data_IF_504663657613
#
_entry.id   IF_504663657613
#
_cell.length_a   1.000
_cell.length_b   1.000
_cell.length_c   1.000
_cell.angle_alpha   90.00
_cell.angle_beta   90.00
_cell.angle_gamma   90.00
#
_symmetry.space_group_name_H-M   'P 1'
#
loop_
_entity.id
_entity.type
_entity.pdbx_description
1 polymer ?
#
# COMPACT_ATOMS: atom_id res chain seq x y z
N UNK A 1 7.96 -9.78 34.58
CA UNK A 1 8.71 -9.93 34.53
C UNK A 1 9.56 -10.26 33.03
N UNK A 2 9.68 -9.45 32.17
CA UNK A 2 10.19 -9.19 31.54
C UNK A 2 11.69 -9.08 30.84
N UNK A 3 12.47 -10.35 31.01
CA UNK A 3 13.97 -9.61 31.10
C UNK A 3 14.56 -10.65 30.27
N UNK A 4 14.15 -11.16 29.11
CA UNK A 4 14.43 -11.33 27.85
C UNK A 4 14.27 -10.27 26.93
N UNK A 5 13.45 -9.91 26.86
CA UNK A 5 12.56 -8.37 26.11
C UNK A 5 13.54 -7.07 26.25
N UNK A 6 13.73 -7.19 27.77
CA UNK A 6 14.42 -5.83 28.13
C UNK A 6 15.90 -6.28 27.99
N UNK A 7 16.77 -7.59 27.94
CA UNK A 7 17.96 -7.75 27.08
C UNK A 7 17.79 -7.46 25.86
N UNK A 8 17.07 -7.58 24.85
CA UNK A 8 17.28 -7.90 23.27
C UNK A 8 16.85 -6.10 23.08
N UNK A 9 15.80 -5.43 24.22
CA UNK A 9 16.04 -4.03 23.42
C UNK A 9 17.46 -3.44 23.80
N UNK A 10 17.74 -3.82 25.14
CA UNK A 10 19.45 -2.81 25.22
C UNK A 10 20.03 -3.17 24.86
N UNK A 11 20.51 -4.06 24.18
CA UNK A 11 21.54 -4.71 22.73
C UNK A 11 21.42 -4.08 21.25
N UNK A 12 19.90 -4.44 21.29
CA UNK A 12 19.77 -3.35 19.78
C UNK A 12 19.99 -2.04 20.07
N UNK A 13 19.31 -1.41 21.34
CA UNK A 13 19.79 0.25 21.05
C UNK A 13 20.62 0.40 21.24
N UNK A 14 21.40 0.06 22.12
CA UNK A 14 23.22 0.24 22.28
C UNK A 14 23.92 -0.45 20.98
N UNK A 15 24.03 -1.12 20.11
CA UNK A 15 24.26 -1.44 18.67
C UNK A 15 23.83 -0.25 17.47
N UNK A 16 22.57 0.18 18.04
CA UNK A 16 22.06 1.28 16.56
C UNK A 16 22.48 2.43 17.17
N UNK A 17 22.41 2.89 18.28
CA UNK A 17 23.89 4.28 18.98
C UNK A 17 24.70 3.80 18.16
N UNK A 18 25.86 3.41 18.61
CA UNK A 18 27.05 2.80 18.12
C UNK A 18 27.18 2.68 16.12
N UNK A 19 26.24 2.07 15.71
CA UNK A 19 26.47 2.51 14.52
C UNK A 19 25.79 3.86 13.99
N UNK A 20 25.24 4.87 14.94
CA UNK A 20 24.58 6.33 14.33
C UNK A 20 25.87 6.91 15.06
N UNK A 21 26.70 6.70 15.73
CA UNK A 21 27.78 7.32 16.24
C UNK A 21 28.70 7.37 15.08
N UNK A 22 28.99 6.07 14.57
CA UNK A 22 30.48 5.93 13.76
C UNK A 22 30.17 6.15 12.37
N UNK A 23 29.04 5.82 12.29
CA UNK A 23 28.45 6.31 10.35
C UNK A 23 27.41 7.02 10.39
N UNK A 24 26.57 7.51 10.84
CA UNK A 24 25.67 8.69 10.94
C UNK A 24 24.20 7.99 10.49
N UNK A 25 23.79 6.74 10.37
CA UNK A 25 22.98 5.49 10.27
C UNK A 25 22.88 4.61 10.83
N UNK A 26 21.61 3.80 11.16
CA UNK A 26 21.00 2.31 11.54
C UNK A 26 20.36 1.66 10.39
N UNK A 27 20.21 0.31 10.69
CA UNK A 27 19.25 0.02 9.95
C UNK A 27 18.01 -0.02 11.09
N UNK A 28 16.40 0.56 10.19
CA UNK A 28 15.53 0.64 11.33
C UNK A 28 15.55 2.66 12.07
N UNK A 29 16.45 3.22 11.40
CA UNK A 29 16.65 4.66 11.63
C UNK A 29 15.56 5.18 11.96
N UNK A 30 14.58 5.15 11.30
CA UNK A 30 13.03 5.94 11.44
C UNK A 30 12.12 5.14 12.10
N UNK A 31 12.90 4.29 13.36
CA UNK A 31 12.10 3.78 14.32
C UNK A 31 12.88 4.98 15.39
N UNK A 32 13.55 5.72 15.60
CA UNK A 32 13.99 6.55 16.61
C UNK A 32 13.27 7.88 15.70
N UNK A 33 12.95 8.33 14.92
CA UNK A 33 12.11 9.78 14.58
C UNK A 33 12.20 10.47 15.49
N UNK A 34 10.87 10.25 16.30
CA UNK A 34 10.52 11.05 17.31
C UNK A 34 12.11 11.57 18.12
N UNK A 35 12.42 10.78 18.80
CA UNK A 35 13.93 11.64 19.14
C UNK A 35 14.91 12.22 18.58
N UNK A 36 15.22 11.82 17.10
CA UNK A 36 15.73 12.40 16.45
C UNK A 36 14.97 13.67 16.25
N UNK A 37 14.09 14.02 15.83
CA UNK A 37 13.24 14.98 16.07
C UNK A 37 12.66 16.02 16.74
N UNK A 38 12.87 15.70 18.32
CA UNK A 38 12.56 16.50 19.04
C UNK A 38 10.97 16.00 19.41
N UNK A 39 10.15 15.37 19.13
CA UNK A 39 8.76 15.68 19.14
C UNK A 39 8.61 14.78 20.42
N UNK A 40 6.83 15.34 20.83
CA UNK A 40 6.22 14.94 22.28
C UNK A 40 5.99 13.12 21.79
N UNK A 41 5.87 12.57 22.53
CA UNK A 41 5.38 10.80 22.66
C UNK A 41 4.03 10.85 22.22
N UNK A 42 3.17 10.53 20.95
CA UNK A 42 2.17 10.49 19.82
C UNK A 42 2.11 11.15 18.70
N UNK A 43 3.07 12.02 18.78
CA UNK A 43 3.41 12.85 17.28
C UNK A 43 3.83 11.85 16.52
N UNK A 44 3.03 12.11 15.64
CA UNK A 44 3.57 11.98 13.66
C UNK A 44 4.40 12.57 13.52
N UNK A 45 5.41 12.14 12.62
CA UNK A 45 6.10 12.40 12.07
C UNK A 45 5.97 13.32 10.67
N UNK A 46 6.34 14.44 10.00
CA UNK A 46 5.99 15.10 9.05
C UNK A 46 5.96 14.28 7.68
N UNK A 47 4.45 14.22 7.03
CA UNK A 47 4.49 14.19 6.02
C UNK A 47 4.47 14.59 4.87
N UNK A 48 4.53 13.93 3.38
CA UNK A 48 4.46 15.29 2.58
C UNK A 48 3.39 16.90 2.63
N UNK A 49 2.44 15.83 3.47
CA UNK A 49 1.10 17.40 3.26
C UNK A 49 1.91 18.34 3.87
N UNK A 50 2.72 18.10 5.00
CA UNK A 50 3.65 18.98 5.51
C UNK A 50 4.25 20.44 5.10
N UNK A 51 4.74 19.89 3.68
CA UNK A 51 5.29 21.16 2.80
C UNK A 51 4.62 21.42 2.06
N UNK A 52 3.29 21.15 1.69
CA UNK A 52 2.52 22.08 1.19
C UNK A 52 2.31 23.74 1.14
N UNK A 53 1.72 24.53 0.68
CA UNK A 53 1.42 25.70 1.36
C UNK A 53 0.38 25.91 2.13
N UNK A 54 -0.36 26.29 2.73
CA UNK A 54 -1.71 26.28 3.53
C UNK A 54 -2.96 26.62 3.00
N UNK A 55 -2.49 26.97 1.52
CA UNK A 55 -3.95 27.13 0.47
C UNK A 55 -3.78 25.85 -0.55
N UNK A 56 -3.99 24.93 -0.66
CA UNK A 56 -4.10 23.83 -1.68
C UNK A 56 -5.27 23.02 -1.96
N UNK A 57 -5.03 22.46 -3.33
CA UNK A 57 -6.22 21.74 -3.50
C UNK A 57 -5.29 20.13 -3.59
N UNK A 58 -6.43 19.31 -3.14
CA UNK A 58 -6.05 17.95 -2.97
C UNK A 58 -6.96 17.20 -3.95
N UNK A 59 -6.12 16.34 -4.83
CA UNK A 59 -6.75 15.67 -5.58
C UNK A 59 -6.19 14.57 -5.61
N UNK A 60 -7.40 13.23 -5.10
CA UNK A 60 -7.54 11.91 -4.71
C UNK A 60 -7.90 11.40 -5.61
N UNK A 61 -7.09 10.37 -6.66
CA UNK A 61 -7.28 9.53 -7.82
C UNK A 61 -7.94 8.43 -6.94
N UNK A 62 -8.65 7.54 -7.72
CA UNK A 62 -9.65 6.51 -7.34
C UNK A 62 -9.81 6.51 -6.35
N UNK A 63 -10.13 7.26 -6.08
CA UNK A 63 -10.88 7.97 -4.49
C UNK A 63 -11.51 6.83 -3.73
N UNK A 64 -12.63 5.71 -4.48
CA UNK A 64 -13.19 5.04 -3.94
C UNK A 64 -12.44 3.90 -3.17
N UNK A 65 -11.17 3.90 -3.75
CA UNK A 65 -10.16 3.05 -3.17
C UNK A 65 -9.12 3.67 -2.28
N UNK A 66 -8.67 4.54 -2.72
CA UNK A 66 -7.29 5.53 -1.40
C UNK A 66 -8.01 5.88 -0.98
N UNK A 67 -8.88 6.25 -0.42
CA UNK A 67 -9.98 7.00 0.83
C UNK A 67 -9.78 5.61 2.01
N UNK A 68 -10.51 4.23 1.64
CA UNK A 68 -10.71 3.57 2.50
C UNK A 68 -9.10 2.63 3.08
N UNK A 69 -7.81 3.31 2.19
CA UNK A 69 -6.74 2.32 2.02
C UNK A 69 -6.25 3.74 3.22
N UNK A 70 -6.44 4.95 3.15
CA UNK A 70 -5.73 5.84 3.95
C UNK A 70 -6.34 5.46 5.80
N UNK A 71 -7.46 5.48 5.34
CA UNK A 71 -8.42 5.23 6.67
C UNK A 71 -7.74 3.77 7.63
N UNK A 72 -6.98 2.57 6.18
CA UNK A 72 -6.52 1.74 7.14
C UNK A 72 -5.52 1.64 7.53
N UNK A 73 -3.97 2.39 7.19
CA UNK A 73 -2.95 2.19 7.43
C UNK A 73 -2.68 2.66 8.79
N UNK A 74 -3.35 3.64 9.84
CA UNK A 74 -3.11 3.80 11.40
C UNK A 74 -3.30 2.24 12.31
N UNK A 75 -4.00 2.04 11.78
CA UNK A 75 -3.97 0.70 12.58
C UNK A 75 -3.48 -0.66 12.28
N UNK A 76 -2.84 -0.61 10.58
CA UNK A 76 -2.28 -1.90 10.63
C UNK A 76 -1.05 -1.81 10.89
N UNK A 77 -0.35 -0.46 10.79
CA UNK A 77 1.44 -0.11 11.09
C UNK A 77 1.37 -0.57 12.54
N UNK A 78 0.06 -0.02 13.55
CA UNK A 78 0.01 -0.12 14.93
C UNK A 78 0.10 -1.03 15.45
N UNK A 79 -0.61 -2.26 14.50
CA UNK A 79 -0.89 -3.84 15.21
C UNK A 79 0.53 -4.11 15.01
N UNK A 80 1.38 -4.21 13.93
CA UNK A 80 2.44 -4.52 13.56
C UNK A 80 3.31 -4.31 14.72
N UNK A 81 3.49 -2.75 15.05
CA UNK A 81 4.52 -2.16 15.53
C UNK A 81 4.58 -2.82 17.16
N UNK A 82 3.24 -2.82 17.80
CA UNK A 82 2.77 -3.37 19.33
C UNK A 82 3.24 -4.40 19.28
N UNK A 83 3.32 -5.34 18.43
CA UNK A 83 3.94 -6.92 18.45
C UNK A 83 5.93 -6.84 18.33
N UNK A 84 5.91 -6.08 17.74
CA UNK A 84 7.64 -5.46 17.81
C UNK A 84 7.87 -5.20 19.20
N UNK A 85 7.32 -3.95 19.99
CA UNK A 85 7.72 -3.52 20.84
C UNK A 85 7.56 -3.97 22.37
N UNK A 86 6.01 -5.29 21.87
CA UNK A 86 5.74 -6.06 22.96
C UNK A 86 7.06 -6.84 23.42
N UNK A 87 7.95 -7.63 22.24
CA UNK A 87 8.70 -8.72 22.51
C UNK A 87 10.25 -8.13 22.74
N UNK A 88 10.29 -6.82 22.58
CA UNK A 88 11.54 -5.90 22.90
C UNK A 88 12.29 -6.25 21.77
N UNK A 89 11.78 -6.50 20.63
CA UNK A 89 12.00 -5.85 19.50
C UNK A 89 12.41 -4.30 18.84
N UNK A 90 11.41 -3.38 19.31
CA UNK A 90 11.98 -1.73 18.85
C UNK A 90 11.39 -1.18 20.87
N UNK A 91 11.97 -0.12 20.71
CA UNK A 91 11.80 1.29 21.75
C UNK A 91 9.95 1.24 21.75
N UNK A 92 9.22 1.76 22.81
CA UNK A 92 8.19 1.91 22.26
C UNK A 92 8.19 3.29 21.17
N UNK A 93 8.79 4.30 21.31
CA UNK A 93 8.58 5.25 20.31
C UNK A 93 8.72 4.92 18.83
N UNK A 94 8.77 3.91 18.29
CA UNK A 94 8.41 3.02 17.12
C UNK A 94 7.09 2.96 17.14
N UNK A 95 6.22 3.21 18.14
CA UNK A 95 4.58 3.49 17.66
C UNK A 95 4.39 5.00 17.30
N UNK A 96 5.58 5.90 17.68
CA UNK A 96 4.97 7.30 16.63
C UNK A 96 5.76 7.52 15.31
N UNK A 97 6.19 7.04 14.90
CA UNK A 97 6.79 6.47 13.59
C UNK A 97 6.28 5.89 12.71
N UNK A 98 4.51 6.75 12.29
CA UNK A 98 3.55 6.05 12.09
C UNK A 98 2.86 7.10 10.82
N UNK A 99 2.04 6.46 10.26
CA UNK A 99 1.09 7.07 9.33
C UNK A 99 0.24 8.27 10.00
N UNK A 100 -0.60 9.11 9.07
CA UNK A 100 -1.44 10.04 10.06
C UNK A 100 -2.55 8.69 10.18
N UNK A 101 -3.73 9.15 11.43
CA UNK A 101 -5.47 8.60 11.36
C UNK A 101 -5.88 9.35 10.41
N UNK A 102 -6.70 8.70 10.57
CA UNK A 102 -7.71 9.32 9.44
C UNK A 102 -7.99 10.44 9.70
N UNK A 103 -8.66 11.19 10.84
CA UNK A 103 -9.04 12.33 11.70
C UNK A 103 -7.63 13.02 11.28
N UNK A 104 -6.89 12.76 11.64
CA UNK A 104 -5.73 13.66 11.44
C UNK A 104 -5.52 14.13 9.62
N UNK A 105 -5.67 12.79 9.43
CA UNK A 105 -5.49 13.63 7.38
C UNK A 105 -6.75 14.20 7.25
N UNK A 106 -7.55 13.55 7.63
CA UNK A 106 -8.63 15.23 6.90
C UNK A 106 -8.66 16.64 7.74
N UNK A 107 -7.87 16.21 9.09
CA UNK A 107 -7.67 17.82 9.62
C UNK A 107 -6.67 18.94 8.63
N UNK A 108 -5.73 18.21 8.22
CA UNK A 108 -5.21 18.51 6.86
C UNK A 108 -5.24 18.75 5.83
N UNK A 109 -6.57 18.57 5.25
CA UNK A 109 -7.41 19.01 4.13
C UNK A 109 -8.40 20.14 4.26
N UNK A 110 -8.07 20.50 3.21
CA UNK A 110 -9.08 22.35 3.24
C UNK A 110 -9.89 22.11 1.95
N UNK A 111 -9.51 21.99 0.82
CA UNK A 111 -10.21 21.91 -0.25
C UNK A 111 -9.97 20.46 -1.33
N UNK A 112 -10.88 19.47 -1.32
CA UNK A 112 -10.33 18.31 -2.22
C UNK A 112 -11.49 18.29 -3.37
N UNK A 113 -10.54 17.65 -4.19
CA UNK A 113 -11.44 16.86 -5.59
C UNK A 113 -11.02 15.09 -5.64
N UNK A 114 -12.58 14.73 -5.48
CA UNK A 114 -12.27 13.28 -5.64
C UNK A 114 -12.82 12.83 -7.55
N UNK A 115 -11.63 11.59 -7.41
CA UNK A 115 -12.04 11.61 -8.68
C UNK A 115 -12.19 9.95 -9.02
N UNK A 116 -13.08 9.40 -9.14
CA UNK A 116 -13.63 7.95 -9.29
C UNK A 116 -14.36 7.49 -10.41
N UNK A 117 -14.65 6.72 -11.19
CA UNK A 117 -15.37 6.14 -12.16
C UNK A 117 -16.93 5.34 -11.30
N UNK A 118 -16.32 4.87 -9.65
CA UNK A 118 -17.39 4.37 -9.13
C UNK A 118 -16.85 5.08 -7.74
N UNK A 119 -17.94 6.50 -7.74
CA UNK A 119 -17.68 6.67 -6.02
C UNK A 119 -17.93 6.03 -5.23
N UNK A 120 -17.10 5.64 -3.83
CA UNK A 120 -17.85 4.82 -2.75
C UNK A 120 -18.99 5.90 -1.78
N UNK A 121 -19.04 5.80 -0.63
CA UNK A 121 -20.02 6.04 0.46
C UNK A 121 -19.50 7.33 0.84
N UNK A 122 -18.06 7.23 0.88
CA UNK A 122 -17.39 8.57 1.78
C UNK A 122 -17.34 9.85 0.49
N UNK A 123 -17.34 9.47 -0.28
CA UNK A 123 -17.23 10.74 -1.77
C UNK A 123 -18.79 11.47 -1.43
N UNK A 124 -19.49 10.30 -1.68
CA UNK A 124 -21.12 10.20 -1.56
C UNK A 124 -22.04 11.56 -0.39
N UNK A 125 -20.93 11.32 0.67
CA UNK A 125 -21.36 11.84 2.06
C UNK A 125 -20.54 13.35 2.12
N UNK A 126 -19.19 13.26 1.48
CA UNK A 126 -18.57 14.67 1.16
C UNK A 126 -18.40 15.64 -0.21
N UNK A 127 -19.44 15.07 -0.69
CA UNK A 127 -19.45 15.73 -2.10
C UNK A 127 -20.00 17.19 -2.03
N UNK A 128 -19.66 17.98 -2.26
CA UNK A 128 -20.61 19.51 -2.65
C UNK A 128 -21.38 19.78 -3.93
N UNK A 129 -20.39 19.21 -4.97
CA UNK A 129 -20.74 19.18 -6.30
C UNK A 129 -20.32 17.84 -7.01
N UNK A 130 -21.24 17.46 -7.80
CA UNK A 130 -20.58 16.27 -8.65
C UNK A 130 -20.40 16.51 -9.89
N UNK A 131 -19.40 16.05 -11.33
CA UNK A 131 -19.27 16.50 -12.42
C UNK A 131 -19.17 15.27 -12.78
N UNK A 132 -19.95 14.89 -13.86
CA UNK A 132 -19.82 13.81 -14.87
C UNK A 132 -18.92 13.73 -16.19
N UNK A 133 -17.69 13.11 -16.75
CA UNK A 133 -16.96 13.29 -18.09
C UNK A 133 -17.48 11.97 -18.33
N UNK A 134 -18.73 11.99 -18.96
CA UNK A 134 -18.53 10.57 -19.98
C UNK A 134 -18.19 10.88 -21.49
N UNK A 135 -16.84 10.55 -21.74
CA UNK A 135 -16.39 10.63 -23.08
C UNK A 135 -15.39 9.86 -23.57
N UNK A 136 -15.49 9.53 -24.20
CA UNK A 136 -14.57 8.14 -25.14
C UNK A 136 -13.90 8.43 -26.24
N UNK A 137 -13.06 9.20 -26.59
CA UNK A 137 -13.05 9.84 -27.89
C UNK A 137 -11.86 9.26 -28.75
N UNK A 138 -11.32 7.61 -28.37
CA UNK A 138 -10.31 7.33 -28.62
C UNK A 138 -11.54 6.26 -29.78
N UNK A 139 -12.31 6.22 -30.21
CA UNK A 139 -13.22 5.16 -30.65
C UNK A 139 -12.70 3.84 -30.51
N UNK A 140 -11.95 3.43 -29.62
CA UNK A 140 -11.96 2.16 -29.00
C UNK A 140 -13.38 1.48 -28.47
N UNK A 141 -13.79 0.67 -28.98
CA UNK A 141 -14.32 -0.53 -28.27
C UNK A 141 -13.99 -1.09 -27.04
N UNK A 142 -14.81 -1.17 -25.85
CA UNK A 142 -14.72 -2.36 -24.76
C UNK A 142 -14.40 -3.54 -25.21
N UNK A 143 -13.20 -4.37 -24.71
CA UNK A 143 -13.21 -5.65 -25.33
C UNK A 143 -14.40 -6.51 -25.23
N UNK A 144 -14.82 -7.61 -25.72
CA UNK A 144 -15.54 -8.80 -25.73
C UNK A 144 -15.40 -9.10 -24.45
N UNK A 145 -16.12 -9.58 -23.39
CA UNK A 145 -15.78 -10.61 -22.36
C UNK A 145 -16.67 -11.80 -22.34
N UNK A 146 -15.68 -13.10 -22.26
CA UNK A 146 -16.74 -14.37 -22.43
C UNK A 146 -16.44 -14.44 -20.83
N UNK A 147 -17.95 -14.84 -19.87
CA UNK A 147 -17.49 -15.52 -18.51
C UNK A 147 -17.55 -17.29 -19.07
N UNK A 148 -16.59 -17.92 -18.17
CA UNK A 148 -16.72 -19.05 -18.26
C UNK A 148 -16.63 -19.93 -16.15
N UNK A 149 -16.71 -20.88 -16.59
CA UNK A 149 -17.30 -21.88 -14.92
C UNK A 149 -15.50 -22.06 -14.65
N UNK A 150 -15.73 -21.81 -13.05
CA UNK A 150 -14.11 -21.61 -12.18
C UNK A 150 -13.68 -23.33 -11.89
N UNK A 151 -14.60 -24.19 -12.04
CA UNK A 151 -14.04 -25.77 -12.49
C UNK A 151 -13.15 -25.79 -13.97
N UNK A 152 -12.03 -26.48 -13.95
CA UNK A 152 -11.15 -26.54 -15.11
C UNK A 152 -10.46 -25.32 -15.67
N UNK A 153 -10.64 -24.37 -14.87
CA UNK A 153 -10.34 -22.90 -15.12
C UNK A 153 -8.86 -22.95 -16.01
N UNK A 154 -7.63 -23.88 -15.23
CA UNK A 154 -6.48 -23.73 -15.39
C UNK A 154 -6.19 -24.18 -16.64
N UNK A 155 -6.70 -25.43 -16.85
CA UNK A 155 -6.83 -26.56 -18.29
C UNK A 155 -7.71 -25.12 -19.80
N UNK A 156 -8.31 -24.73 -19.15
CA UNK A 156 -9.15 -23.78 -20.50
C UNK A 156 -8.24 -23.11 -20.46
N UNK A 157 -7.97 -21.66 -19.37
CA UNK A 157 -6.66 -20.96 -19.78
C UNK A 157 -5.49 -21.21 -20.46
N UNK A 158 -4.82 -22.54 -20.30
CA UNK A 158 -4.14 -22.72 -20.83
C UNK A 158 -4.30 -23.09 -22.53
N UNK A 159 -5.66 -23.70 -22.73
CA UNK A 159 -5.82 -23.87 -24.19
C UNK A 159 -6.22 -22.42 -25.10
N UNK A 160 -6.45 -21.48 -24.46
CA UNK A 160 -6.84 -20.32 -24.85
C UNK A 160 -5.29 -19.78 -24.86
N UNK A 161 -4.30 -19.81 -24.10
CA UNK A 161 -2.75 -19.36 -24.28
C UNK A 161 -2.01 -19.42 -25.23
N UNK A 162 -2.40 -20.98 -25.43
CA UNK A 162 -1.82 -21.89 -26.88
C UNK A 162 -2.26 -21.41 -27.78
N UNK A 163 -3.60 -21.30 -27.83
CA UNK A 163 -4.52 -20.39 -29.31
C UNK A 163 -3.75 -19.23 -29.71
N UNK A 164 -3.46 -18.15 -28.62
CA UNK A 164 -3.50 -16.74 -28.66
C UNK A 164 -1.57 -17.03 -29.08
N UNK A 165 -0.97 -17.45 -28.21
CA UNK A 165 0.35 -17.57 -28.72
C UNK A 165 0.72 -18.21 -30.12
N UNK A 166 0.09 -19.47 -30.95
CA UNK A 166 -0.17 -19.34 -32.65
C UNK A 166 -0.64 -18.08 -33.40
N UNK A 167 -1.58 -17.20 -32.61
CA UNK A 167 -1.66 -16.05 -33.49
C UNK A 167 -0.38 -15.06 -33.07
N UNK A 168 0.60 -15.19 -32.93
CA UNK A 168 1.39 -14.82 -32.14
C UNK A 168 1.39 -13.33 -31.30
N UNK A 169 0.08 -13.42 -30.60
CA UNK A 169 0.09 -12.61 -29.96
C UNK A 169 0.30 -12.60 -28.41
N UNK A 170 -0.22 -11.59 -27.69
CA UNK A 170 0.37 -11.50 -26.20
C UNK A 170 -0.68 -11.38 -25.23
N UNK A 171 -0.45 -11.90 -24.23
CA UNK A 171 -1.97 -12.46 -23.20
C UNK A 171 -1.19 -11.51 -21.91
N UNK A 172 -2.44 -10.89 -21.02
CA UNK A 172 -2.13 -10.15 -20.23
C UNK A 172 -3.38 -11.46 -18.80
N UNK A 173 -2.45 -11.86 -18.11
CA UNK A 173 -3.48 -12.55 -16.97
C UNK A 173 -3.11 -11.88 -15.43
N UNK A 174 -4.72 -11.78 -14.99
CA UNK A 174 -4.61 -11.39 -13.42
C UNK A 174 -5.19 -12.38 -12.76
N UNK A 175 -4.61 -12.23 -11.34
CA UNK A 175 -4.78 -12.99 -10.15
C UNK A 175 -5.04 -12.73 -9.53
N UNK A 176 -6.22 -13.15 -8.15
CA UNK A 176 -6.78 -12.32 -7.12
C UNK A 176 -5.31 -11.91 -6.11
N UNK A 177 -3.97 -12.79 -6.38
CA UNK A 177 -3.09 -12.91 -5.33
C UNK A 177 -2.06 -12.55 -5.94
N UNK A 178 -0.77 -12.41 -5.10
CA UNK A 178 0.52 -12.47 -5.44
C UNK A 178 1.28 -13.83 -6.15
N UNK A 179 1.01 -14.44 -4.90
CA UNK A 179 1.01 -16.17 -4.82
C UNK A 179 0.29 -17.27 -5.95
N UNK A 180 -0.67 -16.74 -6.21
CA UNK A 180 -1.48 -16.99 -7.33
C UNK A 180 -0.51 -17.13 -8.09
N UNK A 181 -0.43 -15.29 -8.83
CA UNK A 181 0.65 -15.01 -10.00
C UNK A 181 1.90 -15.52 -10.57
N UNK A 182 2.97 -15.90 -8.96
CA UNK A 182 3.63 -16.89 -9.11
C UNK A 182 3.78 -18.05 -9.20
N UNK A 183 2.80 -18.98 -8.66
CA UNK A 183 2.61 -20.18 -8.95
C UNK A 183 1.65 -20.64 -10.34
N UNK A 184 1.13 -19.45 -10.50
CA UNK A 184 0.28 -19.55 -12.29
C UNK A 184 1.76 -19.73 -13.06
N UNK A 185 2.83 -18.60 -12.46
CA UNK A 185 3.89 -18.73 -14.22
C UNK A 185 4.77 -19.64 -13.48
N UNK A 186 4.87 -20.17 -12.55
CA UNK A 186 5.89 -21.70 -12.60
C UNK A 186 5.31 -22.30 -13.09
N UNK A 187 4.09 -22.92 -13.22
CA UNK A 187 3.23 -23.58 -13.89
C UNK A 187 3.36 -23.75 -14.96
N UNK A 188 3.15 -22.48 -15.69
CA UNK A 188 3.07 -21.81 -17.13
C UNK A 188 4.74 -22.37 -17.49
N UNK A 189 5.75 -21.90 -16.92
CA UNK A 189 7.21 -22.20 -17.69
C UNK A 189 7.63 -23.44 -17.89
N UNK A 190 6.75 -24.36 -16.45
CA UNK A 190 7.09 -25.88 -16.98
C UNK A 190 6.37 -26.44 -18.38
N UNK A 191 5.10 -26.08 -18.42
CA UNK A 191 4.34 -26.09 -20.06
C UNK A 191 5.27 -25.62 -20.94
N UNK A 192 6.95 -25.10 -20.83
CA UNK A 192 7.44 -24.39 -21.98
C UNK A 192 6.90 -22.97 -22.31
N UNK A 193 5.89 -22.61 -21.83
CA UNK A 193 5.45 -21.19 -22.47
C UNK A 193 6.00 -19.89 -21.33
N UNK A 194 6.34 -19.33 -22.31
CA UNK A 194 7.34 -18.03 -22.39
C UNK A 194 6.33 -16.62 -21.16
N UNK A 195 6.69 -17.05 -20.29
CA UNK A 195 5.71 -16.00 -19.32
C UNK A 195 6.82 -14.98 -18.05
N UNK A 196 6.13 -13.86 -17.80
CA UNK A 196 7.05 -13.33 -16.37
C UNK A 196 5.54 -12.93 -15.35
N UNK A 197 5.43 -12.74 -14.27
CA UNK A 197 4.60 -11.75 -13.20
C UNK A 197 5.65 -10.56 -13.30
N UNK A 198 4.60 -9.87 -12.70
CA UNK A 198 4.77 -8.38 -12.39
C UNK A 198 4.04 -8.32 -11.23
#
# INVERSE_FOLDING_TARGET
DKLLEAQRIAERTNFDIEMMRETGFCSGIENYSRHLAGLAPGQPPNTLIDYFPDDFIMMIDESHKTVPQIGGMYHGDQSRKRTLVDYGFRLPSALDNRPLSFEEFESKIDQVLFVSATPGQYEEEHELLRAQQVIRPTGLLDPEIEVRPVEGQIDDLIGEVKKEIAGKHKILITTLTKRMAEDLTDYMRELGIRVRYL
#
